data_IF_097679287566
#
_entry.id   IF_097679287566
#
_cell.length_a   1.000
_cell.length_b   1.000
_cell.length_c   1.000
_cell.angle_alpha   90.00
_cell.angle_beta   90.00
_cell.angle_gamma   90.00
#
_symmetry.space_group_name_H-M   'P 1'
#
loop_
_entity.id
_entity.type
_entity.pdbx_description
1 polymer ?
#
# COMPACT_ATOMS: atom_id res chain seq x y z
N UNK A 1 -9.31 -0.15 -4.65
CA UNK A 1 -9.02 -0.75 -3.85
C UNK A 1 -7.51 -2.29 -3.85
N UNK A 2 -6.90 -1.76 -2.57
CA UNK A 2 -5.12 -2.85 -3.41
C UNK A 2 -5.69 -4.02 -2.73
N UNK A 3 -5.43 -3.94 -1.58
CA UNK A 3 -5.56 -5.33 -0.20
C UNK A 3 -6.56 -4.75 0.67
N UNK A 4 -7.55 -5.87 0.93
CA UNK A 4 -8.71 -5.94 2.20
C UNK A 4 -7.66 -7.06 3.12
N UNK A 5 -7.70 -6.58 4.21
CA UNK A 5 -6.95 -7.58 5.26
C UNK A 5 -7.43 -7.14 6.83
N UNK A 6 -7.39 -8.10 7.80
CA UNK A 6 -7.54 -7.78 9.43
C UNK A 6 -6.33 -7.56 9.62
N UNK A 7 -6.20 -6.43 10.57
CA UNK A 7 -4.59 -5.49 11.14
C UNK A 7 -3.87 -5.15 10.05
N UNK A 8 -2.80 -4.87 10.21
CA UNK A 8 -1.83 -4.57 9.18
C UNK A 8 -0.34 -5.48 8.91
N UNK A 9 -0.81 -6.37 8.13
CA UNK A 9 0.44 -7.34 7.27
C UNK A 9 0.99 -6.77 6.35
N UNK A 10 -0.06 -6.18 5.66
CA UNK A 10 0.39 -5.22 4.57
C UNK A 10 0.39 -3.75 5.55
N UNK A 11 0.88 -2.75 5.47
CA UNK A 11 1.40 -1.14 5.64
C UNK A 11 1.22 -0.30 4.52
N UNK A 12 0.65 0.96 4.82
CA UNK A 12 0.93 1.79 3.70
C UNK A 12 2.05 2.81 3.44
N UNK A 13 2.34 2.24 2.60
CA UNK A 13 3.96 2.87 1.56
C UNK A 13 3.43 4.63 1.43
N UNK A 14 3.90 5.20 0.26
CA UNK A 14 3.90 6.00 -0.63
C UNK A 14 2.60 6.43 -1.31
N UNK A 15 1.89 7.29 -0.88
CA UNK A 15 0.71 7.45 -1.92
C UNK A 15 -0.54 6.13 -2.01
N UNK A 16 -0.25 5.80 -0.93
CA UNK A 16 -1.55 4.84 -0.45
C UNK A 16 -2.09 5.39 1.03
N UNK A 17 -3.30 4.81 0.95
CA UNK A 17 -4.03 4.93 2.13
C UNK A 17 -4.71 4.04 3.09
N UNK A 18 -4.98 4.06 4.41
CA UNK A 18 -5.55 2.48 5.01
C UNK A 18 -6.84 3.50 5.52
N UNK A 19 -7.91 2.63 5.27
CA UNK A 19 -9.58 2.47 5.75
C UNK A 19 -9.22 2.47 7.65
N UNK A 20 -10.38 2.65 7.95
CA UNK A 20 -10.87 2.29 9.36
C UNK A 20 -10.93 0.43 9.37
N UNK A 21 -11.18 -0.44 8.35
CA UNK A 21 -11.26 -2.10 8.29
C UNK A 21 -9.68 -2.18 7.99
N UNK A 22 -8.45 -1.10 8.52
CA UNK A 22 -7.33 -1.53 7.78
C UNK A 22 -7.26 -2.21 6.07
N UNK A 23 -8.39 -1.82 5.28
CA UNK A 23 -7.86 -1.69 3.97
C UNK A 23 -7.06 -0.80 3.02
N UNK A 24 -6.40 -1.19 2.31
CA UNK A 24 -5.13 0.01 0.96
C UNK A 24 -5.99 0.39 -0.09
N UNK A 25 -5.85 0.98 -0.13
CA UNK A 25 -6.84 2.03 -1.22
C UNK A 25 -5.41 3.22 -1.97
N UNK A 26 -5.44 3.14 -2.88
CA UNK A 26 -4.91 4.33 -3.63
C UNK A 26 -5.08 5.34 -3.57
N UNK A 27 -4.35 6.42 -3.50
CA UNK A 27 -4.30 7.90 -3.30
C UNK A 27 -3.96 8.66 -4.65
N UNK A 28 -3.19 8.07 -5.90
CA UNK A 28 -3.16 8.45 -7.31
C UNK A 28 -3.22 7.38 -8.38
N UNK A 29 -3.19 7.54 -9.27
CA UNK A 29 -3.24 6.97 -10.37
C UNK A 29 -1.80 6.33 -10.43
N UNK A 30 -1.28 4.97 -10.86
CA UNK A 30 -0.09 5.02 -11.38
C UNK A 30 0.17 2.81 -10.96
N UNK A 31 1.48 2.34 -10.96
CA UNK A 31 1.72 1.28 -10.57
C UNK A 31 1.65 0.89 -8.96
N UNK A 32 1.54 0.15 -8.85
CA UNK A 32 1.45 -0.85 -7.67
C UNK A 32 2.74 -1.34 -7.14
N UNK A 33 3.57 -1.08 -6.54
CA UNK A 33 4.96 -1.84 -5.76
C UNK A 33 4.70 -1.76 -4.51
N UNK A 34 4.81 -3.63 -4.30
CA UNK A 34 5.17 -4.20 -3.12
C UNK A 34 6.91 -4.37 -2.84
N UNK A 35 7.10 -3.70 -0.77
CA UNK A 35 8.48 -3.51 -0.86
C UNK A 35 8.37 -4.65 0.29
N UNK A 36 9.66 -5.43 0.94
CA UNK A 36 9.56 -5.94 1.98
C UNK A 36 11.27 -5.12 2.91
N UNK A 37 10.81 -4.77 4.08
CA UNK A 37 12.20 -4.17 4.29
C UNK A 37 12.44 -4.99 6.05
N UNK A 38 13.53 -4.89 6.54
CA UNK A 38 14.12 -5.22 7.81
C UNK A 38 12.73 -5.43 8.37
N UNK A 39 12.76 -7.24 9.35
CA UNK A 39 12.26 -7.52 10.44
C UNK A 39 10.80 -7.79 9.46
N UNK A 40 10.96 -8.17 8.14
CA UNK A 40 9.78 -8.92 7.02
C UNK A 40 8.37 -7.91 7.25
N UNK A 41 8.39 -7.04 7.46
CA UNK A 41 7.47 -5.69 7.43
C UNK A 41 7.35 -5.31 6.17
N UNK A 42 6.39 -6.30 5.04
CA UNK A 42 5.67 -5.16 4.02
C UNK A 42 5.18 -3.86 3.82
N UNK A 43 5.30 -3.48 2.97
CA UNK A 43 4.76 -2.39 2.75
C UNK A 43 4.16 -1.51 1.23
N UNK A 44 3.33 -0.95 1.05
CA UNK A 44 2.77 -1.17 -0.42
C UNK A 44 2.36 -0.16 -0.53
N UNK A 45 3.16 0.63 -1.83
CA UNK A 45 3.23 2.02 -2.19
C UNK A 45 2.79 1.92 -3.76
N UNK A 46 1.85 3.31 -4.19
CA UNK A 46 2.16 3.33 -5.44
C UNK A 46 3.21 4.39 -6.62
N UNK A 47 3.42 3.75 -7.35
CA UNK A 47 4.13 4.52 -8.21
C UNK A 47 3.70 5.21 -9.13
N UNK A 48 3.92 7.04 -9.31
CA UNK A 48 3.16 7.58 -10.21
C UNK A 48 3.36 7.24 -11.70
N UNK A 49 2.83 6.88 -12.57
CA UNK A 49 2.87 6.97 -14.27
C UNK A 49 3.14 8.19 -14.72
N UNK A 50 4.28 8.77 -14.68
CA UNK A 50 4.59 10.13 -15.64
C UNK A 50 4.46 9.45 -17.41
N UNK A 51 3.04 9.88 -17.75
CA UNK A 51 2.59 9.84 -19.19
C UNK A 51 3.44 10.73 -20.29
#
# INVERSE_FOLDING_TARGET
>A
IIVRQRGTKHHPGENVGIGKDHTLYALINGEVSFRRRRNNRSFVSILPIEE
#
